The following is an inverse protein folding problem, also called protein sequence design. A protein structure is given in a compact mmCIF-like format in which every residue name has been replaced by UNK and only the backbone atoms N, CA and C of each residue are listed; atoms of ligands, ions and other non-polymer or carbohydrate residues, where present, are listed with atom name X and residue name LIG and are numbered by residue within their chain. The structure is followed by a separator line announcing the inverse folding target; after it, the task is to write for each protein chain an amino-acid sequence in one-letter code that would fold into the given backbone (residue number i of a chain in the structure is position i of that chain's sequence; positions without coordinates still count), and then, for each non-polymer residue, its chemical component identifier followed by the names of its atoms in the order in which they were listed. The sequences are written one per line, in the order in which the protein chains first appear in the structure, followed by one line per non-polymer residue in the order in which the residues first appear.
data_IF_404424485456
#
_entry.id   IF_404424485456
#
_cell.length_a   1.000
_cell.length_b   1.000
_cell.length_c   1.000
_cell.angle_alpha   90.00
_cell.angle_beta   90.00
_cell.angle_gamma   90.00
#
_symmetry.space_group_name_H-M   'P 1'
#
loop_
_entity.id
_entity.type
_entity.pdbx_description
1 polymer ?
#
# COMPACT_ATOMS: atom_id res chain seq x y z
N UNK A 1 -10.88 27.57 -12.85
CA UNK A 1 -10.10 26.21 -12.95
C UNK A 1 -9.04 25.52 -12.10
N UNK A 2 -9.76 24.83 -11.24
CA UNK A 2 -9.18 24.56 -9.72
C UNK A 2 -8.36 23.08 -10.28
N UNK A 3 -7.15 22.91 -10.63
CA UNK A 3 -6.58 21.40 -10.93
C UNK A 3 -6.72 20.24 -10.09
N UNK A 4 -7.36 19.51 -9.89
CA UNK A 4 -7.94 18.34 -9.25
C UNK A 4 -6.27 17.54 -9.20
N UNK A 5 -5.61 18.26 -8.21
CA UNK A 5 -4.30 17.57 -8.02
C UNK A 5 -4.17 16.25 -7.27
N UNK A 6 -3.76 15.23 -8.06
CA UNK A 6 -4.19 13.69 -7.22
C UNK A 6 -3.77 13.92 -6.05
N UNK A 7 -4.43 13.07 -5.02
CA UNK A 7 -4.20 13.05 -3.71
C UNK A 7 -3.22 11.90 -3.27
N UNK A 8 -2.59 11.09 -4.43
CA UNK A 8 -0.97 10.42 -4.21
C UNK A 8 0.10 11.31 -4.78
N UNK A 9 -0.47 12.40 -5.34
CA UNK A 9 0.95 13.37 -5.86
C UNK A 9 1.30 14.00 -4.85
N UNK A 10 0.47 14.29 -3.45
CA UNK A 10 1.29 15.34 -2.57
C UNK A 10 1.98 14.89 -1.39
N UNK A 11 2.35 13.65 -1.83
CA UNK A 11 2.96 12.67 -0.75
C UNK A 11 3.84 11.90 -1.07
N UNK A 12 5.65 12.34 -0.95
CA UNK A 12 6.76 11.81 -1.89
C UNK A 12 6.59 10.90 -2.53
N UNK A 13 7.23 10.80 -4.30
CA UNK A 13 7.11 9.83 -5.14
C UNK A 13 8.33 9.00 -5.19
N UNK A 14 8.19 7.94 -4.26
CA UNK A 14 9.23 6.98 -4.71
C UNK A 14 9.03 6.25 -6.11
N UNK A 15 10.48 5.72 -6.60
CA UNK A 15 9.95 5.02 -8.14
C UNK A 15 8.93 3.97 -7.82
N UNK A 16 8.72 2.97 -6.56
CA UNK A 16 7.81 2.05 -6.52
C UNK A 16 6.14 2.31 -6.32
N UNK A 17 5.75 3.93 -5.72
CA UNK A 17 4.57 4.35 -5.54
C UNK A 17 4.16 5.02 -7.07
N UNK A 18 5.64 5.40 -8.04
CA UNK A 18 4.95 5.42 -9.41
C UNK A 18 4.91 4.65 -10.17
N UNK A 19 5.52 3.54 -10.08
CA UNK A 19 5.51 2.24 -10.34
C UNK A 19 4.57 1.92 -10.55
N UNK A 20 3.23 2.06 -9.21
CA UNK A 20 2.03 1.22 -8.54
C UNK A 20 0.97 2.36 -9.54
N UNK A 21 1.31 3.60 -9.35
CA UNK A 21 0.98 4.67 -10.07
C UNK A 21 0.12 4.42 -11.76
N UNK A 22 1.42 3.88 -12.65
CA UNK A 22 1.56 3.89 -13.89
C UNK A 22 1.11 2.54 -14.35
N UNK A 23 0.87 1.47 -13.47
CA UNK A 23 0.55 0.02 -13.36
C UNK A 23 -1.01 0.04 -13.45
N UNK A 24 -1.33 0.67 -12.11
CA UNK A 24 -2.89 0.70 -11.56
C UNK A 24 -4.06 2.01 -11.82
N UNK A 25 -3.24 3.18 -11.82
CA UNK A 25 -3.65 4.47 -12.20
C UNK A 25 -3.60 5.44 -10.81
N UNK A 26 -3.85 6.28 -11.51
CA UNK A 26 -3.89 7.37 -9.74
C UNK A 26 -4.46 7.24 -8.91
N UNK A 27 -5.41 6.43 -8.61
CA UNK A 27 -6.45 6.29 -7.68
C UNK A 27 -6.66 4.50 -7.51
N UNK A 28 -5.77 3.53 -8.19
CA UNK A 28 -5.60 2.67 -8.11
C UNK A 28 -7.22 2.06 -8.58
N UNK A 29 -7.96 2.43 -9.52
CA UNK A 29 -9.35 2.38 -10.03
C UNK A 29 -9.82 1.00 -10.24
N UNK A 30 -8.38 -0.15 -10.63
CA UNK A 30 -8.25 -1.17 -11.22
C UNK A 30 -9.07 -2.25 -9.87
N UNK A 31 -8.64 -1.88 -8.79
CA UNK A 31 -8.93 -2.76 -7.71
C UNK A 31 -10.02 -2.41 -6.93
N UNK A 32 -10.41 -3.57 -6.68
CA UNK A 32 -11.96 -3.95 -5.96
C UNK A 32 -12.03 -3.23 -4.41
N UNK A 33 -12.98 -2.73 -3.82
CA UNK A 33 -13.08 -2.37 -2.50
C UNK A 33 -12.17 -3.39 -1.42
N UNK A 34 -12.25 -4.85 -2.00
CA UNK A 34 -11.55 -5.79 -1.31
C UNK A 34 -10.26 -5.73 -0.89
N UNK A 35 -9.85 -5.50 -2.36
CA UNK A 35 -8.58 -5.66 -2.05
C UNK A 35 -7.56 -4.56 -1.88
N UNK A 36 -8.19 -3.40 -1.87
CA UNK A 36 -7.90 -2.04 -1.42
C UNK A 36 -8.02 -2.22 0.15
N UNK A 37 -8.91 -3.07 0.75
CA UNK A 37 -8.84 -3.06 2.58
C UNK A 37 -7.96 -3.98 2.49
N UNK A 38 -7.60 -4.99 1.60
CA UNK A 38 -6.38 -6.03 1.92
C UNK A 38 -5.11 -5.69 1.70
N UNK A 39 -4.85 -4.47 0.59
CA UNK A 39 -3.51 -3.82 0.70
C UNK A 39 -3.37 -3.02 2.24
N UNK A 40 -4.48 -2.53 2.38
CA UNK A 40 -4.31 -1.45 3.86
C UNK A 40 -3.67 -2.46 5.15
N UNK A 41 -4.48 -3.87 4.97
CA UNK A 41 -4.23 -4.98 6.18
C UNK A 41 -2.63 -5.38 5.96
N UNK A 42 -2.32 -5.22 5.07
CA UNK A 42 -0.81 -6.48 4.62
C UNK A 42 -0.16 -5.01 5.03
N UNK A 43 -0.18 -3.87 4.84
CA UNK A 43 1.28 -2.49 5.02
C UNK A 43 0.82 -2.51 6.48
N UNK A 44 -0.26 -2.23 7.07
CA UNK A 44 -0.53 -1.96 8.55
C UNK A 44 0.10 -3.23 9.33
N UNK A 45 -0.49 -4.06 8.57
CA UNK A 45 -0.13 -5.65 9.65
C UNK A 45 1.77 -5.91 9.76
N UNK A 46 2.44 -5.64 8.43
CA UNK A 46 4.02 -5.58 8.09
C UNK A 46 4.26 -4.40 9.50
N UNK A 47 3.81 -3.33 9.60
CA UNK A 47 4.29 -2.36 10.33
C UNK A 47 4.10 -2.39 11.43
N UNK A 48 3.13 -3.08 12.08
CA UNK A 48 3.06 -3.78 13.48
C UNK A 48 4.18 -4.68 13.92
N UNK A 49 4.28 -5.52 13.03
CA UNK A 49 5.66 -6.61 13.30
C UNK A 49 6.68 -6.04 13.03
N UNK A 50 7.25 -4.93 12.22
CA UNK A 50 8.71 -4.74 12.01
C UNK A 50 8.86 -3.56 13.35
N UNK A 51 7.78 -2.70 13.50
CA UNK A 51 8.09 -1.98 14.76
C UNK A 51 8.15 -3.21 16.07
N UNK A 52 7.23 -4.08 16.30
CA UNK A 52 7.48 -5.49 17.27
C UNK A 52 8.99 -6.12 17.42
N UNK A 53 9.45 -6.29 16.37
CA UNK A 53 10.79 -6.96 15.84
C UNK A 53 11.86 -5.93 16.34
N UNK A 54 12.00 -4.85 15.83
CA UNK A 54 12.85 -3.38 16.03
C UNK A 54 13.17 -3.65 17.21
N UNK A 55 11.96 -3.75 18.64
CA UNK A 55 11.91 -3.32 19.87
C UNK A 55 12.25 -4.30 20.44
N UNK A 56 11.92 -6.08 20.22
CA UNK A 56 12.80 -6.79 20.38
C UNK A 56 13.58 -7.34 20.34
N UNK A 57 14.41 -7.46 18.90
CA UNK A 57 15.52 -7.94 18.21
C UNK A 57 16.44 -6.98 17.86
N UNK A 58 15.84 -5.71 17.69
CA UNK A 58 16.45 -4.87 16.98
C UNK A 58 16.71 -5.47 15.53
N UNK A 59 16.16 -6.54 15.17
CA UNK A 59 16.25 -6.36 13.80
C UNK A 59 14.99 -6.06 12.52
N UNK A 60 15.21 -5.34 11.68
CA UNK A 60 13.92 -4.61 10.52
C UNK A 60 13.28 -6.12 10.32
N UNK A 61 12.19 -6.15 9.71
CA UNK A 61 10.93 -6.95 9.33
C UNK A 61 10.56 -6.45 8.28
N UNK A 62 10.84 -6.65 6.79
CA UNK A 62 10.40 -6.34 5.72
C UNK A 62 9.01 -7.01 5.18
N UNK A 63 8.38 -5.88 4.29
CA UNK A 63 7.23 -5.79 4.05
C UNK A 63 7.30 -7.08 2.86
N UNK A 64 7.82 -7.84 2.41
CA UNK A 64 8.42 -9.01 1.71
C UNK A 64 8.35 -10.12 2.38
N UNK A 65 9.12 -10.08 3.48
CA UNK A 65 9.12 -11.19 4.79
C UNK A 65 7.65 -11.47 5.44
N UNK A 66 7.41 -10.40 5.20
CA UNK A 66 5.61 -10.02 6.22
C UNK A 66 4.59 -10.64 5.31
N UNK A 67 4.58 -10.84 3.91
CA UNK A 67 3.65 -11.58 2.89
C UNK A 67 4.28 -12.83 2.29
N UNK A 68 5.30 -13.46 2.78
CA UNK A 68 5.67 -14.75 2.62
C UNK A 68 5.49 -15.46 3.76
N UNK A 69 5.36 -14.54 5.43
CA UNK A 69 5.16 -15.75 6.39
C UNK A 69 3.73 -15.37 6.63
N UNK A 70 2.84 -14.46 6.17
CA UNK A 70 1.61 -14.45 6.80
C UNK A 70 0.45 -15.52 6.25
N UNK A 71 -0.18 -15.47 6.95
CA UNK A 71 -1.30 -16.42 6.70
C UNK A 71 -2.82 -15.97 6.06
N UNK A 72 -2.43 -14.74 5.43
CA UNK A 72 -3.36 -14.13 4.88
C UNK A 72 -3.41 -14.19 3.44
N UNK A 73 -4.40 -14.96 2.94
CA UNK A 73 -4.56 -14.92 1.73
C UNK A 73 -4.76 -13.74 0.59
N UNK A 74 -3.78 -13.34 0.06
CA UNK A 74 -3.94 -12.24 -1.07
C UNK A 74 -4.20 -12.35 -2.31
N UNK A 75 -5.29 -11.63 -2.73
CA UNK A 75 -5.34 -11.89 -4.35
C UNK A 75 -4.53 -11.60 -4.89
N UNK A 76 -4.60 -11.95 -6.17
CA UNK A 76 -3.07 -12.07 -7.80
C UNK A 76 -3.32 -10.25 -7.79
N UNK A 77 -3.92 -9.50 -7.86
CA UNK A 77 -3.90 -7.92 -7.91
C UNK A 77 -3.25 -7.52 -6.74
N UNK A 78 -3.42 -7.74 -5.28
CA UNK A 78 -2.79 -7.34 -4.14
C UNK A 78 -1.60 -7.87 -4.25
N UNK A 79 -1.26 -9.22 -4.32
CA UNK A 79 0.21 -9.48 -4.67
C UNK A 79 1.35 -8.88 -5.68
N UNK A 80 0.48 -8.74 -6.76
CA UNK A 80 1.64 -7.73 -7.72
C UNK A 80 1.66 -6.12 -7.23
N UNK A 81 0.55 -5.67 -6.36
CA UNK A 81 1.04 -4.35 -5.88
C UNK A 81 1.72 -4.28 -4.97
N UNK A 82 2.06 -5.23 -3.75
CA UNK A 82 2.56 -5.39 -3.13
C UNK A 82 4.04 -5.52 -3.40
N UNK A 83 4.08 -6.06 -4.65
CA UNK A 83 5.71 -6.74 -5.29
C UNK A 83 6.72 -4.92 -5.81
N UNK A 84 5.20 -4.30 -5.69
CA UNK A 84 5.60 -2.80 -6.16
C UNK A 84 6.22 -1.79 -5.25
N UNK A 85 5.74 -2.29 -3.90
CA UNK A 85 5.79 -1.90 -2.95
C UNK A 85 7.05 -2.33 -1.92
N UNK A 86 7.49 -3.21 -2.08
CA UNK A 86 8.99 -3.81 -1.31
C UNK A 86 10.43 -2.69 -0.83
N UNK A 87 10.51 -1.72 -1.55
CA UNK A 87 11.48 -0.80 -1.91
C UNK A 87 10.99 0.19 -1.38
N UNK A 88 9.99 0.69 -0.88
CA UNK A 88 9.38 2.01 -0.62
C UNK A 88 9.36 2.08 0.61
N UNK A 89 9.35 3.50 0.92
CA UNK A 89 10.00 3.81 2.36
C UNK A 89 8.76 3.90 3.07
N UNK A 90 8.41 3.77 4.78
CA UNK A 90 7.45 3.88 5.69
C UNK A 90 6.52 5.16 5.47
N UNK A 91 7.40 6.03 4.68
CA UNK A 91 6.50 7.59 4.84
C UNK A 91 5.59 7.01 3.47
N UNK A 92 6.13 6.44 2.42
CA UNK A 92 5.28 6.26 1.28
C UNK A 92 4.50 5.50 1.66
N UNK A 93 4.64 4.35 2.23
CA UNK A 93 3.56 3.37 2.23
C UNK A 93 2.26 3.55 3.27
N UNK A 94 2.95 4.40 4.40
CA UNK A 94 1.48 5.10 5.09
C UNK A 94 0.74 6.19 4.47
N UNK A 95 1.51 7.33 3.75
CA UNK A 95 0.90 8.31 2.69
C UNK A 95 -0.05 7.01 2.03
N UNK A 96 0.44 5.98 1.38
CA UNK A 96 -0.92 4.79 0.10
C UNK A 96 -1.74 4.76 1.29
N UNK A 97 -1.67 4.37 2.53
CA UNK A 97 -2.58 3.86 3.23
C UNK A 97 -3.57 4.86 3.32
N UNK A 98 -3.46 6.37 4.15
CA UNK A 98 -4.04 7.05 3.83
C UNK A 98 -4.95 7.41 2.94
N UNK A 99 -4.06 7.56 1.73
CA UNK A 99 -4.77 7.54 0.33
C UNK A 99 -6.05 6.53 0.05
N UNK A 100 -5.62 5.29 0.09
CA UNK A 100 -6.74 4.03 -0.41
C UNK A 100 -7.66 4.27 0.52
N UNK A 101 -7.63 4.64 1.54
CA UNK A 101 -8.44 5.15 3.05
C UNK A 101 -9.59 6.22 2.39
N UNK A 102 -9.25 7.26 1.94
CA UNK A 102 -10.20 8.07 1.45
C UNK A 102 -10.81 7.77 -0.03
N UNK A 103 -10.37 6.87 -0.83
CA UNK A 103 -10.39 6.25 -2.23
C UNK A 103 -12.05 5.23 -1.34
N UNK A 104 -11.39 4.19 -0.61
CA UNK A 104 -12.92 3.43 0.01
C UNK A 104 -14.07 4.63 0.35
N UNK A 105 -13.46 5.32 1.53
CA UNK A 105 -14.67 6.27 1.63
C UNK A 105 -15.32 6.86 0.79
N UNK A 106 -14.70 7.54 -0.49
CA UNK A 106 -14.91 8.45 -1.59
C UNK A 106 -16.09 7.26 -2.50
N UNK A 107 -16.00 5.80 -2.30
CA UNK A 107 -16.35 4.80 -3.05
C UNK A 107 -15.31 4.47 -4.74
N UNK A 108 -14.30 5.11 -4.77
CA UNK A 108 -13.32 4.86 -5.86
C UNK A 108 -12.62 3.67 -5.96
N UNK A 109 -13.48 2.73 -6.21
CA UNK A 109 -12.74 1.44 -6.32
C UNK A 109 -13.54 0.68 -7.83
N UNK A 110 -13.25 -0.16 -8.17
CA UNK A 110 -14.23 -1.63 -9.57
C UNK A 110 -15.64 -2.22 -7.99
N UNK A 111 -16.42 -1.88 -9.09
CA UNK A 111 -17.63 -2.16 -8.77
C UNK A 111 -17.45 -3.81 -8.73
#
# INVERSE_FOLDING_TARGET
MTTKQSVISYHASSNGLNDLIESRGDRLLELTGVEKLQLIAAISGWQAEDTQSQEVSGVPYTLAEFVDDSSIEFSGDVLECLSHLKDCSIDDLMALVISIGHQIKEGAYLQ
#
